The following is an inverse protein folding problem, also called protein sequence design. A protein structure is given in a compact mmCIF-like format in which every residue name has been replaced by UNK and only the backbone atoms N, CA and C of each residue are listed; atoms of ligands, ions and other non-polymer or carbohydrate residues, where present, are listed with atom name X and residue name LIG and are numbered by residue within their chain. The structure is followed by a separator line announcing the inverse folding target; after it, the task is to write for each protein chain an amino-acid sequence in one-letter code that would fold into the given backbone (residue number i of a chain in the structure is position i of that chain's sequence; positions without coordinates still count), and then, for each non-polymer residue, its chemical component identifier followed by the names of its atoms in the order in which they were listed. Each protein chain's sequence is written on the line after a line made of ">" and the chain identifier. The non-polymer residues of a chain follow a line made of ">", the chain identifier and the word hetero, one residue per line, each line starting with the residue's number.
data_IF_773088655916
#
_entry.id   IF_773088655916
#
_cell.length_a   1.000
_cell.length_b   1.000
_cell.length_c   1.000
_cell.angle_alpha   90.00
_cell.angle_beta   90.00
_cell.angle_gamma   90.00
#
_symmetry.space_group_name_H-M   'P 1'
#
loop_
_entity.id
_entity.type
_entity.pdbx_description
1 polymer ?
#
# COMPACT_ATOMS: atom_id res chain seq x y z
N UNK A 1 20.57 -31.76 -63.42
CA UNK A 1 21.80 -30.90 -63.86
C UNK A 1 22.56 -29.68 -62.73
N UNK A 2 23.58 -30.07 -61.98
CA UNK A 2 24.66 -29.63 -62.33
C UNK A 2 24.44 -28.62 -60.40
N UNK A 3 25.92 -28.18 -59.64
CA UNK A 3 26.42 -29.18 -59.55
C UNK A 3 26.96 -28.58 -57.91
N UNK A 4 27.40 -29.22 -56.76
CA UNK A 4 28.80 -29.46 -55.92
C UNK A 4 29.53 -28.52 -56.66
N UNK A 5 30.24 -27.52 -55.40
CA UNK A 5 31.69 -26.93 -55.66
C UNK A 5 32.14 -27.23 -54.12
N UNK A 6 33.53 -27.93 -53.83
CA UNK A 6 33.88 -27.85 -52.79
C UNK A 6 35.39 -26.92 -52.89
N UNK A 7 35.31 -26.19 -51.70
CA UNK A 7 37.31 -26.05 -51.78
C UNK A 7 37.14 -25.73 -50.24
N UNK A 8 37.94 -26.45 -49.25
CA UNK A 8 39.54 -26.43 -49.13
C UNK A 8 40.07 -25.20 -48.68
N UNK A 9 40.06 -25.06 -47.30
CA UNK A 9 41.35 -23.93 -46.92
C UNK A 9 42.01 -25.16 -45.76
N UNK A 10 43.13 -25.07 -45.51
CA UNK A 10 43.78 -25.99 -44.27
C UNK A 10 44.71 -25.27 -44.28
N UNK A 11 45.21 -25.50 -42.51
CA UNK A 11 46.59 -24.91 -41.94
C UNK A 11 47.38 -23.14 -41.86
N UNK A 12 46.81 -22.77 -40.71
CA UNK A 12 47.54 -21.90 -40.36
C UNK A 12 47.30 -21.88 -38.48
N UNK A 13 47.44 -22.85 -37.68
CA UNK A 13 47.43 -22.51 -36.46
C UNK A 13 48.63 -23.75 -35.03
N UNK A 14 49.70 -23.36 -35.43
CA UNK A 14 50.42 -23.55 -34.63
C UNK A 14 51.73 -22.88 -34.11
N UNK A 15 51.31 -21.80 -33.50
CA UNK A 15 52.14 -20.70 -33.04
C UNK A 15 51.70 -19.66 -31.61
N UNK A 16 51.02 -20.41 -31.17
CA UNK A 16 50.07 -19.31 -30.34
C UNK A 16 49.86 -19.75 -28.72
N UNK A 17 50.46 -21.29 -28.67
CA UNK A 17 49.73 -21.95 -27.32
C UNK A 17 51.20 -21.79 -26.06
N UNK A 18 52.53 -20.82 -26.21
CA UNK A 18 52.98 -21.23 -25.57
C UNK A 18 53.80 -20.33 -24.01
N UNK A 19 53.18 -18.66 -24.63
CA UNK A 19 52.84 -17.69 -23.83
C UNK A 19 51.76 -17.21 -23.15
N UNK A 20 51.02 -17.77 -22.84
CA UNK A 20 50.25 -17.83 -21.71
C UNK A 20 50.27 -19.35 -20.25
N UNK A 21 51.63 -19.28 -20.26
CA UNK A 21 51.86 -20.22 -19.18
C UNK A 21 52.71 -20.00 -17.73
N UNK A 22 53.32 -18.19 -17.88
CA UNK A 22 53.79 -17.61 -16.98
C UNK A 22 53.47 -16.79 -16.25
N UNK A 23 52.16 -16.35 -16.22
CA UNK A 23 51.41 -15.02 -15.92
C UNK A 23 50.18 -15.82 -14.28
N UNK A 24 50.45 -17.03 -14.28
CA UNK A 24 49.36 -17.29 -13.02
C UNK A 24 49.52 -17.81 -12.25
N UNK A 25 51.22 -17.40 -11.62
CA UNK A 25 51.54 -17.89 -10.27
C UNK A 25 52.26 -16.99 -9.47
N UNK A 26 51.73 -15.37 -9.96
CA UNK A 26 51.66 -14.48 -8.93
C UNK A 26 49.98 -13.48 -8.59
N UNK A 27 49.49 -13.99 -9.46
CA UNK A 27 47.87 -13.34 -8.28
C UNK A 27 47.48 -13.96 -7.62
N UNK A 28 47.85 -15.20 -7.09
CA UNK A 28 47.08 -15.96 -6.21
C UNK A 28 47.15 -15.21 -4.62
N UNK A 29 48.18 -14.65 -4.63
CA UNK A 29 48.88 -14.43 -3.02
C UNK A 29 48.39 -13.32 -2.25
N UNK A 30 47.64 -12.51 -3.56
CA UNK A 30 47.21 -11.47 -2.98
C UNK A 30 45.26 -11.02 -2.96
N UNK A 31 44.61 -12.20 -3.30
CA UNK A 31 43.31 -12.02 -3.12
C UNK A 31 43.24 -12.82 -1.69
N UNK A 32 44.31 -13.39 -1.59
CA UNK A 32 43.81 -14.18 0.39
C UNK A 32 44.36 -13.08 1.55
N UNK A 33 44.81 -12.48 1.18
CA UNK A 33 45.30 -11.16 1.78
C UNK A 33 44.01 -10.02 1.64
N UNK A 34 43.69 -9.55 0.90
CA UNK A 34 42.60 -8.72 0.77
C UNK A 34 41.31 -9.29 1.39
N UNK A 35 40.99 -11.21 1.63
CA UNK A 35 39.75 -11.59 2.34
C UNK A 35 39.94 -11.46 3.61
N UNK A 36 41.11 -11.79 4.19
CA UNK A 36 41.75 -11.80 5.92
C UNK A 36 41.35 -10.46 6.21
N UNK A 37 41.64 -8.93 5.38
CA UNK A 37 41.38 -8.14 5.78
C UNK A 37 39.93 -7.64 5.78
N UNK A 38 38.78 -7.99 5.05
CA UNK A 38 37.85 -8.00 4.74
C UNK A 38 36.90 -8.64 6.13
N UNK A 39 37.19 -9.96 6.67
CA UNK A 39 37.09 -10.39 7.40
C UNK A 39 37.32 -9.93 8.98
N UNK A 40 38.42 -9.59 9.43
CA UNK A 40 38.89 -9.05 10.21
C UNK A 40 38.02 -7.16 10.57
N UNK A 41 37.70 -6.57 9.47
CA UNK A 41 36.85 -5.69 9.75
C UNK A 41 35.21 -5.99 10.00
N UNK A 42 34.84 -6.88 9.75
CA UNK A 42 33.59 -7.73 10.10
C UNK A 42 33.73 -7.93 11.38
N UNK A 43 34.27 -8.41 11.61
CA UNK A 43 34.89 -9.33 13.37
C UNK A 43 34.68 -7.82 14.31
N UNK A 44 35.17 -7.00 14.03
CA UNK A 44 35.57 -5.70 14.64
C UNK A 44 34.17 -4.44 14.67
N UNK A 45 34.27 -4.75 13.44
CA UNK A 45 32.48 -4.09 13.83
C UNK A 45 30.78 -5.06 14.33
N UNK A 46 31.63 -6.27 14.62
CA UNK A 46 30.32 -7.33 15.26
C UNK A 46 30.57 -6.64 16.62
N UNK A 47 32.01 -6.92 17.42
CA UNK A 47 32.43 -6.62 18.48
C UNK A 47 32.29 -5.48 19.14
N UNK A 48 32.11 -4.25 18.33
CA UNK A 48 31.71 -3.16 18.61
C UNK A 48 29.87 -3.24 18.76
N UNK A 49 29.15 -3.93 17.96
CA UNK A 49 27.86 -3.94 18.00
C UNK A 49 27.65 -4.30 19.17
N UNK A 50 28.11 -5.92 20.15
CA UNK A 50 28.42 -6.27 20.96
C UNK A 50 28.13 -5.81 22.52
N UNK A 51 29.21 -4.72 21.93
CA UNK A 51 29.84 -3.85 23.78
C UNK A 51 28.96 -2.87 23.84
N UNK A 52 28.01 -2.12 22.30
CA UNK A 52 27.22 -0.96 22.32
C UNK A 52 25.87 -1.85 23.26
N UNK A 53 25.38 -3.07 23.04
CA UNK A 53 24.52 -3.85 23.16
C UNK A 53 24.65 -3.89 25.15
N UNK A 54 25.71 -4.46 25.63
CA UNK A 54 26.24 -4.64 26.59
C UNK A 54 26.18 -3.48 27.60
N UNK A 55 26.53 -2.46 27.19
CA UNK A 55 26.76 -0.60 27.36
C UNK A 55 25.01 -0.32 28.04
N UNK A 56 24.21 -0.42 26.42
CA UNK A 56 22.84 -0.48 26.69
C UNK A 56 22.45 -1.00 27.84
N UNK A 57 22.24 -2.02 27.96
CA UNK A 57 21.77 -3.20 29.19
C UNK A 57 22.09 -2.52 30.43
N UNK A 58 23.51 -2.85 30.52
CA UNK A 58 24.23 -1.68 31.74
C UNK A 58 23.62 -0.56 32.29
N UNK A 59 23.37 0.43 31.25
CA UNK A 59 22.64 1.67 31.67
C UNK A 59 21.14 1.42 31.90
N UNK A 60 20.68 0.35 31.27
CA UNK A 60 18.89 0.12 31.65
C UNK A 60 19.18 -0.24 33.18
N UNK A 61 20.07 -1.93 33.65
CA UNK A 61 20.09 -1.86 35.04
C UNK A 61 20.19 -0.74 35.77
N UNK A 62 21.43 0.34 35.57
CA UNK A 62 21.65 1.40 36.56
C UNK A 62 19.91 2.56 36.47
N UNK A 63 19.84 2.42 35.75
CA UNK A 63 18.43 3.18 35.77
C UNK A 63 17.23 2.44 36.92
N UNK A 64 16.90 1.24 36.48
CA UNK A 64 16.20 0.53 37.25
C UNK A 64 16.96 0.34 38.19
N UNK A 65 17.86 0.39 38.89
CA UNK A 65 18.40 0.41 40.53
C UNK A 65 18.06 2.16 41.02
N UNK A 66 18.83 2.88 39.83
CA UNK A 66 18.19 4.18 40.30
C UNK A 66 16.61 4.67 40.93
N UNK A 67 15.69 4.25 40.22
CA UNK A 67 14.10 4.06 40.22
C UNK A 67 14.40 3.26 41.95
N UNK A 68 14.85 2.40 41.62
CA UNK A 68 14.23 1.49 43.18
C UNK A 68 14.83 1.73 44.13
N UNK A 69 15.95 2.84 44.70
CA UNK A 69 16.13 3.33 45.88
C UNK A 69 15.27 4.53 46.10
N UNK A 70 14.56 5.53 44.99
CA UNK A 70 14.37 6.43 44.76
C UNK A 70 12.66 6.38 45.57
N UNK A 71 12.09 5.09 45.62
CA UNK A 71 10.85 4.57 46.78
C UNK A 71 10.80 4.86 47.60
N UNK A 72 11.75 5.75 48.47
CA UNK A 72 11.12 6.67 49.56
C UNK A 72 9.13 6.81 49.95
N UNK A 73 9.12 7.08 50.97
CA UNK A 73 7.30 6.76 50.98
C UNK A 73 5.99 7.23 50.22
N UNK A 74 5.68 6.17 49.40
CA UNK A 74 4.65 6.54 47.95
C UNK A 74 3.58 6.45 49.11
N UNK A 75 3.52 7.98 49.68
CA UNK A 75 2.03 8.32 50.09
C UNK A 75 1.65 9.47 50.16
N UNK A 76 2.61 10.94 49.84
CA UNK A 76 1.33 12.03 49.22
C UNK A 76 1.50 12.47 48.34
N UNK A 77 2.23 12.09 47.04
CA UNK A 77 2.57 12.65 45.84
C UNK A 77 1.66 11.70 45.09
N UNK A 78 1.30 10.15 45.45
CA UNK A 78 -0.08 9.51 44.57
C UNK A 78 -1.41 10.06 45.31
N UNK A 79 -0.80 10.40 46.28
CA UNK A 79 -2.65 10.81 46.94
C UNK A 79 -2.76 11.92 45.87
N UNK A 80 -1.94 13.01 46.15
CA UNK A 80 -2.14 14.41 45.27
C UNK A 80 -2.75 14.27 43.93
N UNK A 81 -1.94 13.28 43.12
CA UNK A 81 -2.23 12.73 41.88
C UNK A 81 -4.05 12.18 41.78
N UNK A 82 -4.06 11.12 42.85
CA UNK A 82 -5.09 10.67 42.51
C UNK A 82 -6.44 11.55 43.15
N UNK A 83 -6.00 12.68 43.83
CA UNK A 83 -6.96 13.82 43.94
C UNK A 83 -7.23 14.85 42.63
N UNK A 84 -6.11 14.87 42.49
CA UNK A 84 -6.35 15.62 40.66
C UNK A 84 -7.02 14.77 39.75
N UNK A 85 -6.53 13.64 40.09
CA UNK A 85 -7.49 13.05 38.68
C UNK A 85 -8.92 12.92 39.11
N UNK A 86 -9.63 12.62 40.16
CA UNK A 86 -10.40 12.66 40.69
C UNK A 86 -11.56 13.94 40.47
N UNK A 87 -10.88 15.32 40.93
CA UNK A 87 -11.27 16.55 40.41
C UNK A 87 -11.53 16.79 39.03
N UNK A 88 -10.10 16.71 38.48
CA UNK A 88 -10.58 16.87 36.81
C UNK A 88 -11.84 16.03 36.45
N UNK A 89 -11.79 14.77 36.71
CA UNK A 89 -12.84 13.92 36.46
C UNK A 89 -14.74 14.11 36.72
N UNK A 90 -14.82 15.29 37.86
CA UNK A 90 -15.85 15.60 38.19
C UNK A 90 -16.07 16.81 37.65
N UNK A 91 -15.04 17.47 37.80
CA UNK A 91 -15.45 18.78 36.23
C UNK A 91 -15.88 18.59 35.09
N UNK A 92 -15.12 17.05 34.56
CA UNK A 92 -15.37 16.88 33.03
C UNK A 92 -17.33 16.34 33.53
N UNK A 93 -17.31 15.89 34.34
CA UNK A 93 -18.60 14.97 34.48
C UNK A 93 -20.00 16.49 34.64
N UNK A 94 -19.31 17.42 35.36
CA UNK A 94 -19.65 18.44 35.77
C UNK A 94 -20.13 19.51 34.52
N UNK A 95 -19.31 19.93 33.64
CA UNK A 95 -19.62 20.14 32.06
C UNK A 95 -20.15 19.45 31.25
N UNK A 96 -20.27 18.20 31.17
CA UNK A 96 -21.21 17.21 30.45
C UNK A 96 -22.88 17.49 30.85
N UNK A 97 -22.35 17.50 32.14
CA UNK A 97 -23.65 17.77 32.48
C UNK A 97 -24.67 19.50 32.74
N UNK A 98 -23.82 20.25 32.22
CA UNK A 98 -23.77 21.55 32.30
C UNK A 98 -24.11 21.66 30.70
N UNK A 99 -23.45 20.99 29.89
CA UNK A 99 -23.70 20.67 28.35
C UNK A 99 -24.93 20.11 27.99
N UNK A 100 -25.40 18.73 28.70
CA UNK A 100 -26.67 18.36 28.33
C UNK A 100 -28.10 19.23 29.03
N UNK A 101 -27.96 19.93 30.01
CA UNK A 101 -28.74 21.30 30.28
C UNK A 101 -28.96 22.43 29.65
N UNK A 102 -27.84 22.35 28.59
CA UNK A 102 -27.83 23.58 27.82
C UNK A 102 -28.00 23.25 26.14
N UNK A 103 -28.37 21.76 26.23
CA UNK A 103 -29.14 21.29 24.94
C UNK A 103 -30.44 21.29 24.74
N UNK A 104 -30.89 21.24 26.14
CA UNK A 104 -32.75 22.12 26.48
C UNK A 104 -33.16 23.18 26.63
N UNK A 105 -32.07 24.30 26.14
CA UNK A 105 -32.42 25.51 26.42
C UNK A 105 -31.71 26.66 25.31
N UNK A 106 -30.89 26.22 24.43
CA UNK A 106 -30.10 26.91 23.82
C UNK A 106 -30.51 27.00 22.45
N UNK A 107 -32.01 27.03 22.40
CA UNK A 107 -32.40 27.87 21.06
C UNK A 107 -31.08 28.81 20.86
N UNK A 108 -30.31 28.65 19.80
CA UNK A 108 -28.79 28.58 19.17
C UNK A 108 -30.08 30.03 18.49
N UNK A 109 -29.77 31.49 18.71
CA UNK A 109 -30.27 32.50 17.53
C UNK A 109 -28.82 32.40 16.59
N UNK A 110 -28.93 31.69 15.69
CA UNK A 110 -27.80 31.83 14.53
C UNK A 110 -28.33 32.88 13.90
N UNK A 111 -27.33 33.99 12.94
CA UNK A 111 -28.19 35.50 12.55
C UNK A 111 -29.06 34.24 11.43
N UNK A 112 -29.91 34.98 11.23
CA UNK A 112 -30.97 34.79 10.21
C UNK A 112 -30.49 34.34 8.20
N UNK A 113 -29.65 33.49 8.29
CA UNK A 113 -29.99 32.83 6.54
C UNK A 113 -31.14 31.94 7.21
N UNK A 114 -32.03 32.52 6.79
CA UNK A 114 -33.29 31.57 6.33
C UNK A 114 -32.71 30.40 5.84
N UNK A 115 -32.17 29.46 6.61
CA UNK A 115 -32.37 27.82 5.99
C UNK A 115 -33.53 27.66 5.66
N UNK A 116 -33.92 27.35 4.27
CA UNK A 116 -35.28 26.94 3.42
C UNK A 116 -35.38 25.69 3.99
N UNK A 117 -36.55 25.85 4.42
CA UNK A 117 -37.20 24.45 5.17
C UNK A 117 -37.00 23.38 3.89
N UNK A 118 -36.21 22.28 3.62
CA UNK A 118 -35.68 21.41 2.52
C UNK A 118 -36.94 21.73 1.51
N UNK A 119 -36.76 21.95 0.43
CA UNK A 119 -37.96 22.04 -1.08
C UNK A 119 -38.33 20.52 -0.91
N UNK A 120 -39.67 20.55 -1.06
CA UNK A 120 -40.00 18.98 -0.53
C UNK A 120 -39.33 18.51 -2.14
N UNK A 121 -37.88 17.67 -1.66
CA UNK A 121 -37.55 16.77 -3.15
C UNK A 121 -38.49 16.24 -3.84
N UNK A 122 -39.02 16.59 -4.85
CA UNK A 122 -39.78 16.24 -5.49
C UNK A 122 -38.95 14.50 -5.51
N UNK A 123 -40.52 13.35 -4.59
CA UNK A 123 -40.64 11.67 -4.82
C UNK A 123 -40.00 11.40 -6.00
N UNK A 124 -40.47 12.02 -6.95
CA UNK A 124 -39.74 11.15 -8.09
C UNK A 124 -38.38 11.32 -8.51
N UNK A 125 -38.00 12.62 -8.26
CA UNK A 125 -36.32 12.72 -8.54
C UNK A 125 -35.52 11.92 -7.27
N UNK A 126 -35.81 11.59 -6.04
CA UNK A 126 -35.24 10.92 -5.37
C UNK A 126 -35.37 9.07 -5.76
N UNK A 127 -36.51 8.94 -6.15
CA UNK A 127 -36.82 7.10 -6.52
C UNK A 127 -35.76 7.33 -7.80
N UNK A 128 -35.26 8.28 -8.34
CA UNK A 128 -34.73 8.38 -9.69
C UNK A 128 -32.79 8.12 -9.38
N UNK A 129 -32.52 9.20 -8.46
CA UNK A 129 -31.52 8.88 -7.99
C UNK A 129 -31.15 7.64 -6.93
N UNK A 130 -32.22 6.98 -6.17
CA UNK A 130 -32.19 5.40 -5.80
C UNK A 130 -31.70 4.76 -6.31
N UNK A 131 -32.33 4.53 -7.47
CA UNK A 131 -32.15 3.45 -9.06
C UNK A 131 -31.12 3.88 -9.76
N UNK A 132 -30.20 4.83 -9.92
CA UNK A 132 -29.09 5.57 -10.45
C UNK A 132 -27.81 4.42 -9.40
N UNK A 133 -27.94 5.20 -8.02
CA UNK A 133 -27.49 4.07 -7.08
C UNK A 133 -27.14 3.57 -6.43
N UNK A 134 -28.03 2.22 -7.38
CA UNK A 134 -28.60 1.42 -6.32
C UNK A 134 -27.35 0.05 -6.33
N UNK A 135 -26.11 0.16 -7.09
CA UNK A 135 -25.15 -0.79 -6.79
C UNK A 135 -24.38 -0.63 -5.59
N UNK A 136 -24.43 1.21 -5.64
CA UNK A 136 -23.33 1.76 -4.82
C UNK A 136 -24.54 1.35 -2.88
N UNK A 137 -25.51 1.78 -2.81
CA UNK A 137 -26.41 1.45 -1.56
C UNK A 137 -26.80 0.06 -1.51
N UNK A 138 -26.50 -0.90 -2.28
CA UNK A 138 -26.53 -2.11 -1.77
C UNK A 138 -24.80 -2.56 -1.19
N UNK A 139 -23.70 -1.97 -1.55
CA UNK A 139 -22.41 -1.97 -1.29
C UNK A 139 -22.51 -1.12 0.24
N UNK A 140 -23.09 -0.53 0.63
CA UNK A 140 -23.53 0.12 1.75
C UNK A 140 -23.75 -0.62 2.97
N UNK A 141 -25.34 -0.89 2.48
CA UNK A 141 -26.07 -1.43 3.23
C UNK A 141 -25.23 -3.48 3.40
N UNK A 142 -25.15 -3.75 2.73
CA UNK A 142 -23.62 -4.72 2.56
C UNK A 142 -22.48 -4.93 3.53
N UNK A 143 -22.31 -3.42 3.73
CA UNK A 143 -21.38 -3.31 4.70
C UNK A 143 -21.57 -2.76 6.47
N UNK A 144 -23.46 -2.87 6.30
CA UNK A 144 -23.57 -2.97 7.30
C UNK A 144 -24.23 -1.56 8.29
N UNK A 145 -23.76 -0.68 6.99
CA UNK A 145 -23.78 0.72 7.68
C UNK A 145 -25.58 1.55 6.90
N UNK A 146 -26.18 1.98 7.91
CA UNK A 146 -27.67 2.28 7.88
C UNK A 146 -27.17 3.70 6.62
N UNK A 147 -28.39 3.62 6.16
CA UNK A 147 -28.74 5.06 5.08
C UNK A 147 -29.95 5.14 5.06
N UNK A 148 -30.29 6.20 5.26
CA UNK A 148 -32.23 6.65 4.94
C UNK A 148 -32.08 7.79 4.04
N UNK A 149 -32.65 7.47 2.81
CA UNK A 149 -32.91 8.51 1.95
C UNK A 149 -33.35 9.59 2.14
N UNK A 150 -33.90 10.13 3.33
CA UNK A 150 -34.36 11.34 3.73
C UNK A 150 -33.89 12.10 4.69
N UNK A 151 -32.95 11.35 5.51
CA UNK A 151 -32.07 11.78 7.20
C UNK A 151 -30.59 11.91 6.02
N UNK A 152 -30.39 11.46 5.19
CA UNK A 152 -28.87 10.80 4.60
C UNK A 152 -28.37 11.88 3.11
N UNK A 153 -29.48 12.89 2.50
CA UNK A 153 -30.25 13.41 1.45
C UNK A 153 -28.72 14.29 1.00
N UNK A 154 -28.22 14.68 1.49
CA UNK A 154 -26.50 15.64 1.41
C UNK A 154 -25.51 13.96 0.38
N UNK A 155 -25.74 13.04 1.51
CA UNK A 155 -24.77 11.96 0.82
C UNK A 155 -25.21 11.25 0.20
N UNK A 156 -26.43 11.52 -0.32
CA UNK A 156 -26.93 10.41 -1.26
C UNK A 156 -26.54 11.60 -2.59
N UNK A 157 -26.55 12.57 -2.74
CA UNK A 157 -26.25 13.58 -3.41
C UNK A 157 -24.45 13.78 -3.96
N UNK A 158 -23.62 13.28 -3.12
CA UNK A 158 -22.13 13.27 -3.19
C UNK A 158 -21.98 12.08 -3.65
N UNK A 159 -22.83 10.68 -3.72
CA UNK A 159 -22.42 9.34 -4.25
C UNK A 159 -22.53 9.52 -5.67
N UNK A 160 -21.62 8.84 -6.65
CA UNK A 160 -21.71 8.59 -7.46
C UNK A 160 -23.17 7.37 -8.29
N UNK A 161 -22.94 7.80 -9.53
CA UNK A 161 -24.53 7.15 -10.19
C UNK A 161 -23.57 5.87 -10.51
N UNK A 162 -23.93 4.81 -10.74
CA UNK A 162 -22.85 3.41 -11.26
C UNK A 162 -22.81 3.56 -12.78
N UNK A 163 -23.44 4.00 -13.50
CA UNK A 163 -23.16 4.54 -14.92
C UNK A 163 -21.67 5.38 -14.54
N UNK A 164 -21.53 6.01 -13.79
CA UNK A 164 -20.24 6.61 -13.73
C UNK A 164 -19.00 5.96 -13.36
N UNK A 165 -19.36 5.06 -12.63
CA UNK A 165 -18.27 3.90 -11.97
C UNK A 165 -17.89 3.05 -12.91
N UNK A 166 -19.09 2.17 -13.93
CA UNK A 166 -18.99 1.48 -14.56
C UNK A 166 -18.29 1.85 -16.21
N UNK A 167 -18.40 3.68 -16.32
CA UNK A 167 -17.85 3.94 -17.37
C UNK A 167 -16.19 4.34 -17.26
N UNK A 168 -15.89 4.63 -15.75
CA UNK A 168 -14.58 4.96 -15.54
C UNK A 168 -13.56 3.40 -15.08
N UNK A 169 -14.35 2.21 -14.66
CA UNK A 169 -13.55 1.15 -14.58
C UNK A 169 -13.67 0.50 -14.57
N UNK A 170 -15.29 -0.22 -15.34
CA UNK A 170 -15.90 -1.34 -15.97
C UNK A 170 -16.76 -1.53 -14.88
N UNK A 171 -18.06 -2.68 -15.38
CA UNK A 171 -18.85 -3.51 -14.62
C UNK A 171 -18.37 -4.33 -13.86
N UNK A 172 -17.13 -4.93 -13.84
CA UNK A 172 -16.16 -5.47 -13.58
C UNK A 172 -14.87 -5.53 -13.29
N UNK A 173 -14.35 -6.42 -11.99
CA UNK A 173 -12.78 -5.97 -11.31
C UNK A 173 -12.18 -6.40 -12.73
N UNK A 174 -11.00 -5.56 -12.45
CA UNK A 174 -9.66 -6.12 -13.44
C UNK A 174 -8.28 -6.27 -13.16
N UNK A 175 -8.34 -7.77 -12.97
CA UNK A 175 -7.72 -8.43 -12.31
C UNK A 175 -6.32 -8.89 -13.24
N UNK A 176 -5.09 -9.15 -13.02
CA UNK A 176 -3.77 -9.41 -13.79
C UNK A 176 -3.75 -10.54 -13.27
N UNK A 177 -2.95 -11.69 -13.77
CA UNK A 177 -1.95 -12.51 -13.09
C UNK A 177 -3.13 -13.80 -12.15
N UNK A 178 -4.20 -13.32 -12.44
CA UNK A 178 -5.35 -14.39 -11.75
C UNK A 178 -5.70 -15.14 -12.88
N UNK A 179 -5.01 -15.93 -13.21
CA UNK A 179 -5.30 -17.20 -14.58
C UNK A 179 -4.14 -18.21 -14.01
N UNK A 180 -5.33 -19.48 -14.36
CA UNK A 180 -4.74 -21.26 -14.32
C UNK A 180 -3.23 -21.72 -14.22
N UNK A 181 -2.13 -20.89 -14.82
CA UNK A 181 -1.05 -21.21 -14.96
C UNK A 181 -0.70 -20.54 -14.03
N UNK A 182 -0.53 -18.93 -13.29
CA UNK A 182 -0.23 -18.45 -12.36
C UNK A 182 -0.38 -19.29 -11.11
N UNK A 183 -1.82 -18.98 -11.09
CA UNK A 183 -2.07 -19.33 -9.51
C UNK A 183 -2.11 -21.08 -9.33
N UNK A 184 -1.71 -22.03 -10.47
CA UNK A 184 -1.55 -23.30 -10.30
C UNK A 184 -0.02 -23.47 -9.86
N UNK A 185 0.89 -22.36 -10.65
CA UNK A 185 2.10 -22.70 -10.58
C UNK A 185 2.45 -21.92 -8.90
N UNK A 186 2.04 -21.23 -8.61
CA UNK A 186 1.83 -20.65 -6.72
C UNK A 186 1.59 -21.98 -6.25
N UNK A 187 0.23 -22.31 -5.97
CA UNK A 187 -0.48 -23.51 -5.21
C UNK A 187 0.34 -24.93 -5.47
N UNK A 188 1.46 -25.18 -6.63
CA UNK A 188 2.20 -26.73 -6.74
C UNK A 188 3.86 -26.74 -6.42
N UNK A 189 4.18 -25.12 -6.61
CA UNK A 189 5.76 -25.21 -6.29
C UNK A 189 6.63 -25.76 -5.31
N UNK A 190 5.60 -25.99 -4.54
CA UNK A 190 6.45 -26.06 -3.14
C UNK A 190 5.37 -26.64 -2.21
N UNK A 191 5.26 -27.07 -0.61
CA UNK A 191 4.71 -27.45 0.34
C UNK A 191 3.32 -26.86 0.34
N UNK A 192 2.48 -26.39 0.16
CA UNK A 192 1.61 -25.80 0.31
C UNK A 192 1.12 -25.36 1.71
N UNK A 193 1.17 -26.26 2.86
CA UNK A 193 1.66 -25.36 4.01
C UNK A 193 2.50 -24.06 4.27
N UNK A 194 3.38 -24.10 3.57
CA UNK A 194 4.44 -23.11 3.31
C UNK A 194 3.62 -21.94 2.85
N UNK A 195 2.51 -21.86 2.08
CA UNK A 195 2.41 -21.04 1.41
C UNK A 195 1.87 -20.14 1.88
N UNK A 196 1.98 -18.77 1.65
CA UNK A 196 1.23 -17.34 2.08
C UNK A 196 1.16 -16.77 1.29
N UNK A 197 0.30 -15.52 1.36
CA UNK A 197 0.08 -14.36 0.82
C UNK A 197 0.03 -13.26 1.37
N UNK A 198 0.67 -12.66 0.55
CA UNK A 198 1.01 -11.09 1.17
C UNK A 198 0.71 -9.82 0.33
N UNK A 199 0.99 -8.85 0.76
CA UNK A 199 0.18 -7.73 0.20
C UNK A 199 1.48 -6.49 -0.17
N UNK A 200 1.29 -5.98 -1.32
CA UNK A 200 2.57 -5.29 -2.18
C UNK A 200 1.73 -3.95 -2.84
N UNK A 201 2.89 -3.11 -3.09
CA UNK A 201 2.19 -1.77 -3.64
C UNK A 201 2.94 -0.51 -3.88
N UNK A 202 2.65 0.61 -4.39
CA UNK A 202 3.38 2.01 -3.81
C UNK A 202 2.64 2.22 -2.82
N UNK A 203 3.55 3.45 -2.05
CA UNK A 203 2.49 4.08 -1.42
C UNK A 203 1.10 4.73 -1.61
N UNK A 204 0.45 5.10 -0.85
CA UNK A 204 -0.91 5.49 -1.56
C UNK A 204 -1.67 4.03 -1.92
N UNK A 205 -1.51 3.02 -2.33
CA UNK A 205 -2.23 2.65 -3.70
C UNK A 205 -3.31 1.58 -3.01
N UNK A 206 -3.51 1.18 -1.41
CA UNK A 206 -4.64 0.66 -1.46
C UNK A 206 -3.92 -0.19 -0.29
N UNK A 207 -2.65 -0.84 -0.41
CA UNK A 207 -1.92 -2.02 0.76
C UNK A 207 -2.37 -2.19 2.13
N UNK A 208 -3.11 -1.19 2.57
CA UNK A 208 -3.87 -1.24 3.88
C UNK A 208 -5.10 -2.09 3.69
N UNK A 209 -5.86 -1.28 2.87
CA UNK A 209 -7.44 -2.34 2.46
C UNK A 209 -7.32 -3.00 2.07
N UNK A 210 -6.87 -3.28 1.16
CA UNK A 210 -6.01 -5.13 0.81
C UNK A 210 -6.16 -5.84 2.20
N UNK A 211 -4.74 -5.69 2.63
CA UNK A 211 -4.21 -6.39 3.68
C UNK A 211 -5.67 -7.04 4.86
N UNK A 212 -6.15 -5.89 5.52
CA UNK A 212 -7.56 -5.99 6.01
C UNK A 212 -8.53 -6.90 5.26
N UNK A 213 -8.64 -6.72 4.16
CA UNK A 213 -9.59 -7.28 3.69
C UNK A 213 -9.45 -8.60 3.59
N UNK A 214 -8.11 -8.97 2.84
CA UNK A 214 -7.71 -10.59 3.11
C UNK A 214 -7.65 -11.25 4.76
N UNK A 215 -6.81 -10.61 5.57
CA UNK A 215 -7.03 -10.33 6.65
C UNK A 215 -8.26 -11.09 7.33
N UNK A 216 -9.19 -10.49 7.35
CA UNK A 216 -10.92 -10.47 7.43
C UNK A 216 -11.63 -11.71 6.98
N UNK A 217 -11.40 -12.27 5.78
CA UNK A 217 -11.79 -13.19 5.06
C UNK A 217 -11.40 -14.04 4.50
N UNK A 218 -10.07 -14.50 4.24
CA UNK A 218 -9.26 -15.38 3.70
C UNK A 218 -8.66 -16.40 4.76
N UNK A 219 -7.98 -17.20 4.54
CA UNK A 219 -7.19 -17.86 5.08
C UNK A 219 -6.63 -18.98 4.39
N UNK A 220 -5.14 -19.81 4.43
CA UNK A 220 -4.45 -20.68 3.89
C UNK A 220 -4.75 -22.52 4.42
N UNK A 221 -5.81 -23.16 3.72
CA UNK A 221 -6.18 -23.69 4.54
C UNK A 221 -4.88 -24.80 5.44
N UNK A 222 -3.76 -25.50 4.03
CA UNK A 222 -2.48 -26.44 4.24
C UNK A 222 -1.58 -26.00 5.56
N UNK A 223 -1.60 -24.70 5.21
CA UNK A 223 -1.32 -23.54 6.30
C UNK A 223 -1.75 -23.68 7.78
N UNK A 224 -2.95 -23.71 7.77
CA UNK A 224 -3.62 -23.86 9.13
C UNK A 224 -3.75 -24.92 9.79
N UNK A 225 -3.90 -26.17 8.82
CA UNK A 225 -3.55 -27.40 9.01
C UNK A 225 -2.10 -28.05 9.41
N UNK A 226 -1.48 -27.19 9.11
CA UNK A 226 0.78 -27.53 9.48
C UNK A 226 1.00 -26.59 10.98
N UNK A 227 -0.07 -24.96 10.79
CA UNK A 227 0.86 -24.34 12.48
C UNK A 227 -0.15 -23.96 13.28
N UNK A 228 -1.50 -24.47 13.03
CA UNK A 228 -2.42 -24.10 13.67
C UNK A 228 -3.18 -22.67 13.79
N UNK A 229 -4.11 -22.47 14.46
CA UNK A 229 -5.31 -21.51 14.60
C UNK A 229 -4.58 -19.58 14.56
N UNK A 230 -3.07 -19.56 15.02
CA UNK A 230 -2.41 -18.51 15.12
C UNK A 230 -2.07 -18.02 13.93
N UNK A 231 -1.86 -19.15 12.68
CA UNK A 231 -1.37 -18.60 11.43
C UNK A 231 -2.41 -19.33 10.63
N UNK A 232 -3.09 -18.19 9.56
CA UNK A 232 -3.86 -18.05 8.90
C UNK A 232 -3.41 -18.04 7.08
N UNK A 233 -2.01 -18.02 7.43
CA UNK A 233 -1.00 -17.82 5.76
C UNK A 233 -1.57 -16.42 4.98
N UNK A 234 -2.18 -15.26 5.89
CA UNK A 234 -1.98 -13.98 5.22
C UNK A 234 -1.49 -12.86 5.90
N UNK A 235 -0.38 -12.35 5.56
CA UNK A 235 0.26 -11.40 5.84
C UNK A 235 -0.01 -9.80 5.61
N UNK A 236 0.34 -8.95 6.41
CA UNK A 236 0.14 -7.42 6.19
C UNK A 236 1.32 -7.23 5.05
N UNK A 237 2.41 -7.67 4.62
CA UNK A 237 2.98 -7.29 3.68
C UNK A 237 4.03 -8.38 3.09
N UNK A 238 4.32 -8.31 1.63
CA UNK A 238 5.89 -8.83 1.75
C UNK A 238 7.22 -9.37 2.40
N UNK A 239 7.97 -9.96 2.85
CA UNK A 239 8.51 -10.07 3.72
C UNK A 239 10.35 -8.98 2.93
N UNK A 240 10.19 -8.63 2.08
CA UNK A 240 11.01 -7.51 1.14
C UNK A 240 10.46 -6.25 1.67
N UNK A 241 9.39 -6.15 1.99
CA UNK A 241 8.36 -4.86 2.45
C UNK A 241 7.85 -4.48 1.27
N UNK A 242 6.37 -4.13 1.75
CA UNK A 242 4.94 -3.94 0.70
C UNK A 242 5.37 -3.06 -0.30
N UNK A 243 6.56 -1.80 -0.30
CA UNK A 243 6.59 -0.59 -0.75
C UNK A 243 7.69 -0.74 -1.32
N UNK A 244 8.47 -2.17 -1.26
CA UNK A 244 9.66 -2.16 -1.98
C UNK A 244 9.55 -2.53 -3.45
N UNK A 245 9.66 -2.46 -4.10
CA UNK A 245 10.08 -2.99 -5.69
C UNK A 245 10.29 -4.31 -5.73
N UNK A 246 10.34 -5.51 -6.50
CA UNK A 246 10.86 -6.30 -6.48
C UNK A 246 11.50 -7.16 -7.75
N UNK A 247 12.33 -5.81 -8.30
CA UNK A 247 13.44 -6.17 -9.44
C UNK A 247 14.55 -6.74 -9.61
N UNK A 248 15.06 -6.36 -7.86
CA UNK A 248 16.56 -7.04 -7.17
C UNK A 248 16.07 -7.69 -6.44
N UNK A 249 16.50 -9.29 -7.17
CA UNK A 249 16.17 -10.84 -6.41
C UNK A 249 16.77 -11.08 -5.63
N UNK A 250 17.80 -10.21 -5.27
CA UNK A 250 19.21 -10.72 -4.15
C UNK A 250 18.27 -9.72 -3.12
N UNK A 251 17.40 -8.63 -2.91
CA UNK A 251 17.45 -7.88 -2.19
C UNK A 251 16.01 -8.41 -1.41
N UNK A 252 15.22 -9.26 -2.19
CA UNK A 252 13.82 -9.75 -2.13
C UNK A 252 13.75 -10.75 -1.20
N UNK A 253 15.51 -11.75 -1.45
CA UNK A 253 15.22 -13.22 -0.75
C UNK A 253 15.97 -12.70 0.35
N UNK A 254 16.94 -12.04 0.14
CA UNK A 254 17.87 -11.71 1.66
C UNK A 254 17.38 -10.50 2.67
N UNK A 255 16.36 -9.43 2.10
CA UNK A 255 15.86 -8.20 2.94
C UNK A 255 15.03 -8.89 3.48
N UNK A 256 14.59 -9.25 4.77
CA UNK A 256 13.41 -9.72 5.86
C UNK A 256 13.02 -8.97 6.68
N UNK A 257 12.22 -8.14 6.73
CA UNK A 257 11.33 -7.59 7.83
C UNK A 257 11.27 -8.30 9.28
N UNK A 258 11.31 -7.54 10.05
CA UNK A 258 11.84 -7.86 11.42
C UNK A 258 10.65 -8.87 11.78
N UNK A 259 9.39 -8.70 11.43
CA UNK A 259 8.03 -9.60 11.69
C UNK A 259 8.15 -11.14 9.99
N UNK A 260 8.98 -11.06 9.77
CA UNK A 260 8.74 -12.12 8.50
C UNK A 260 10.40 -12.68 8.75
N UNK A 261 11.23 -12.57 9.06
CA UNK A 261 12.37 -13.14 9.39
C UNK A 261 13.09 -14.14 9.08
N UNK A 262 11.47 -15.47 9.48
CA UNK A 262 11.83 -16.55 9.25
C UNK A 262 10.52 -17.16 7.74
N UNK A 263 10.44 -15.97 7.08
CA UNK A 263 9.53 -16.46 5.96
C UNK A 263 10.42 -16.73 4.47
N UNK A 264 10.39 -17.64 3.78
CA UNK A 264 10.96 -17.74 2.65
C UNK A 264 10.19 -16.63 1.42
N UNK A 265 11.15 -15.87 0.88
CA UNK A 265 10.40 -15.28 -0.24
C UNK A 265 9.63 -16.20 -1.25
N UNK A 266 10.24 -17.17 -1.66
CA UNK A 266 9.46 -18.06 -2.56
C UNK A 266 8.31 -18.54 -2.53
N UNK A 267 8.03 -18.85 -0.97
CA UNK A 267 6.44 -19.04 -0.65
C UNK A 267 5.40 -17.91 0.10
N UNK A 268 5.79 -17.12 -0.52
CA UNK A 268 4.69 -15.71 -0.49
C UNK A 268 4.01 -15.82 -2.11
N UNK A 269 3.25 -15.12 -2.31
CA UNK A 269 2.23 -14.87 -3.26
C UNK A 269 1.82 -13.32 -3.42
N UNK A 270 2.32 -12.37 -3.71
CA UNK A 270 2.12 -10.72 -3.81
C UNK A 270 0.69 -10.55 -3.88
N UNK A 271 0.24 -10.26 -3.35
CA UNK A 271 -1.20 -9.28 -4.57
C UNK A 271 -0.93 -8.08 -4.26
N UNK A 272 -0.79 -7.38 -5.32
CA UNK A 272 0.35 -5.81 -5.68
C UNK A 272 -1.13 -5.34 -5.95
N UNK A 273 -1.25 -4.38 -4.92
CA UNK A 273 -2.88 -3.29 -5.39
C UNK A 273 -1.91 -2.18 -5.96
N UNK A 274 -2.34 -1.64 -7.00
CA UNK A 274 -2.30 -0.62 -8.08
C UNK A 274 -3.54 0.63 -7.98
N UNK A 275 -3.05 1.37 -8.22
CA UNK A 275 -4.26 2.86 -8.53
C UNK A 275 -4.45 3.62 -9.36
N UNK A 276 -5.40 4.08 -10.11
CA UNK A 276 -5.50 4.97 -11.34
C UNK A 276 -3.95 6.16 -10.78
N UNK A 277 -3.36 5.98 -11.39
CA UNK A 277 -1.99 7.28 -11.29
C UNK A 277 -2.18 8.71 -11.48
N UNK A 278 -3.35 9.43 -11.79
CA UNK A 278 -4.12 10.62 -11.21
C UNK A 278 -4.30 11.06 -10.48
N UNK A 279 -5.38 9.62 -9.63
CA UNK A 279 -5.65 9.61 -8.47
C UNK A 279 -4.24 9.73 -7.12
N UNK A 280 -3.79 8.27 -7.64
CA UNK A 280 -2.29 8.18 -6.88
C UNK A 280 -1.56 9.45 -6.55
N UNK A 281 -1.44 10.13 -7.74
CA UNK A 281 -0.07 11.28 -7.68
C UNK A 281 -0.90 12.16 -6.73
N UNK A 282 -2.16 12.79 -6.75
CA UNK A 282 -2.58 13.69 -5.74
C UNK A 282 -2.93 13.08 -4.05
N UNK A 283 -2.74 11.75 -4.32
CA UNK A 283 -2.38 11.11 -3.03
C UNK A 283 -1.31 11.22 -2.31
N UNK A 284 0.14 11.43 -3.25
CA UNK A 284 1.05 11.03 -2.99
C UNK A 284 1.59 12.46 -2.59
N UNK A 285 0.83 13.60 -3.36
CA UNK A 285 0.91 15.29 -2.75
C UNK A 285 0.71 15.15 -1.07
N UNK A 286 -0.27 15.10 -1.04
CA UNK A 286 -0.96 14.76 0.60
C UNK A 286 -0.17 14.57 1.23
N UNK A 287 0.37 13.18 0.70
CA UNK A 287 1.10 12.15 1.88
C UNK A 287 2.52 11.94 1.52
N UNK A 288 3.67 12.18 0.79
CA UNK A 288 4.99 11.97 0.66
C UNK A 288 5.59 10.63 1.07
N UNK A 289 5.37 10.04 1.66
CA UNK A 289 6.28 9.51 2.88
C UNK A 289 7.71 9.27 3.10
N UNK A 290 8.60 8.58 2.55
CA UNK A 290 10.11 8.59 2.19
C UNK A 290 10.24 9.06 0.60
N UNK A 291 9.17 9.49 -0.06
CA UNK A 291 9.04 10.13 -1.78
C UNK A 291 9.81 11.53 -1.22
N UNK A 292 11.06 12.12 -2.25
CA UNK A 292 11.24 13.42 -2.02
C UNK A 292 11.55 13.54 -3.35
N UNK A 293 10.96 14.91 -3.93
CA UNK A 293 10.88 15.60 -4.96
C UNK A 293 10.56 17.55 -4.64
N UNK A 294 10.62 18.01 -5.53
CA UNK A 294 11.06 19.57 -5.61
C UNK A 294 9.75 20.26 -5.90
N UNK A 295 8.93 20.80 -5.09
CA UNK A 295 8.03 21.75 -4.73
C UNK A 295 7.40 23.03 -4.75
N UNK A 296 7.60 23.52 -5.51
CA UNK A 296 8.14 25.27 -5.16
C UNK A 296 6.35 25.76 -5.19
N UNK A 297 5.73 25.19 -5.50
CA UNK A 297 3.74 25.05 -5.42
C UNK A 297 3.29 24.50 -4.30
N UNK A 298 3.20 24.40 -3.12
CA UNK A 298 2.63 23.36 -2.26
C UNK A 298 1.21 23.16 -3.05
N UNK A 299 0.15 24.15 -3.26
CA UNK A 299 -0.83 24.33 -3.73
C UNK A 299 -1.47 23.63 -5.00
N UNK A 300 -0.19 23.88 -6.06
CA UNK A 300 -0.45 22.88 -7.06
C UNK A 300 0.56 21.36 -7.05
N UNK A 301 0.28 20.34 -6.52
CA UNK A 301 0.99 19.51 -7.04
C UNK A 301 -0.19 17.83 -7.38
N UNK A 302 0.60 17.04 -8.19
CA UNK A 302 2.03 17.37 -8.61
C UNK A 302 2.24 18.63 -9.82
N UNK A 303 3.30 19.06 -9.89
CA UNK A 303 3.39 20.21 -10.88
C UNK A 303 4.59 19.96 -12.05
N UNK A 304 3.84 19.34 -12.84
CA UNK A 304 5.47 19.23 -13.82
C UNK A 304 5.30 19.89 -14.86
N UNK A 305 5.10 21.39 -14.75
CA UNK A 305 5.49 23.01 -15.51
C UNK A 305 7.12 22.85 -14.78
N UNK A 306 7.10 22.56 -13.79
CA UNK A 306 8.93 22.75 -13.56
C UNK A 306 9.69 21.54 -14.04
N UNK A 307 10.72 21.76 -14.55
CA UNK A 307 12.09 21.29 -15.12
C UNK A 307 12.57 20.70 -14.36
N UNK A 308 12.63 20.55 -13.17
CA UNK A 308 12.99 19.37 -11.72
C UNK A 308 11.91 18.97 -11.48
N UNK A 309 11.96 17.23 -11.97
CA UNK A 309 11.02 16.69 -11.65
C UNK A 309 11.22 15.32 -10.66
N UNK A 310 12.68 15.08 -11.01
CA UNK A 310 13.52 14.17 -9.98
C UNK A 310 12.88 13.82 -8.66
N UNK A 311 12.61 12.36 -8.63
CA UNK A 311 11.86 11.99 -7.53
C UNK A 311 13.09 11.01 -6.79
N UNK A 312 13.22 11.12 -5.53
CA UNK A 312 13.85 9.88 -4.60
C UNK A 312 13.04 9.59 -3.61
N UNK A 313 13.40 8.09 -3.62
CA UNK A 313 12.71 7.44 -2.84
C UNK A 313 13.76 6.20 -1.86
N UNK A 314 13.66 6.68 -0.52
CA UNK A 314 14.32 5.68 0.43
C UNK A 314 13.38 4.60 0.92
N UNK A 315 14.15 3.31 0.34
CA UNK A 315 13.45 2.26 1.24
C UNK A 315 14.29 1.61 2.42
N UNK A 316 14.27 0.78 2.97
CA UNK A 316 15.37 0.53 4.23
C UNK A 316 16.34 0.46 4.44
N UNK A 317 17.02 -0.21 3.13
CA UNK A 317 18.37 -0.49 2.70
C UNK A 317 19.14 0.73 1.63
N UNK A 318 18.60 0.76 0.72
CA UNK A 318 18.81 1.67 -0.35
C UNK A 318 17.94 3.16 -1.02
N UNK A 319 18.26 3.71 -1.79
CA UNK A 319 17.39 4.78 -2.45
C UNK A 319 17.30 4.80 -3.87
N UNK A 320 16.51 4.79 -4.21
CA UNK A 320 16.08 4.62 -5.70
C UNK A 320 16.19 6.18 -5.84
N UNK A 321 16.47 6.66 -7.29
CA UNK A 321 15.60 7.87 -8.07
C UNK A 321 15.15 7.89 -9.45
N UNK A 322 14.42 8.72 -9.71
CA UNK A 322 13.86 8.24 -10.70
C UNK A 322 13.52 9.80 -11.77
N UNK A 323 12.55 9.74 -12.67
CA UNK A 323 13.11 11.17 -13.47
C UNK A 323 11.37 12.22 -12.66
N UNK A 324 10.44 11.79 -12.75
CA UNK A 324 9.45 11.93 -11.85
C UNK A 324 8.62 11.08 -11.16
N UNK A 325 7.73 11.51 -10.17
CA UNK A 325 7.00 10.83 -9.10
C UNK A 325 6.25 9.84 -9.91
N UNK A 326 5.77 10.20 -11.06
CA UNK A 326 5.36 9.27 -12.23
C UNK A 326 6.02 8.47 -12.57
N UNK A 327 6.99 8.44 -13.05
CA UNK A 327 8.12 7.69 -14.02
C UNK A 327 8.05 6.33 -12.28
N UNK A 328 8.54 6.98 -11.36
CA UNK A 328 8.32 6.18 -10.27
C UNK A 328 7.47 5.27 -10.11
N UNK A 329 5.67 5.21 -10.54
CA UNK A 329 4.81 4.87 -10.62
C UNK A 329 4.96 3.62 -10.90
N UNK A 330 5.65 3.93 -12.56
CA UNK A 330 5.40 3.60 -13.63
C UNK A 330 6.57 2.00 -13.40
N UNK A 331 8.02 2.72 -13.28
CA UNK A 331 8.65 1.82 -12.61
C UNK A 331 8.91 0.63 -11.61
N UNK A 332 7.60 0.36 -10.62
CA UNK A 332 7.39 -0.04 -9.71
C UNK A 332 6.64 -0.90 -10.43
N UNK A 333 5.40 -1.15 -11.02
CA UNK A 333 4.65 -1.58 -11.48
C UNK A 333 5.59 -2.76 -12.77
N UNK A 334 6.43 -2.02 -13.66
CA UNK A 334 7.12 -2.93 -14.49
C UNK A 334 7.86 -3.38 -13.94
N UNK A 335 8.59 -3.39 -12.34
CA UNK A 335 9.36 -4.55 -12.08
C UNK A 335 8.72 -5.34 -11.65
N UNK A 336 7.38 -5.52 -11.33
CA UNK A 336 6.32 -6.26 -11.21
C UNK A 336 6.06 -7.21 -12.21
N UNK A 337 5.80 -6.65 -13.41
CA UNK A 337 5.36 -7.27 -15.08
C UNK A 337 6.48 -8.72 -15.35
N UNK A 338 8.10 -7.50 -14.89
CA UNK A 338 9.38 -8.34 -15.03
C UNK A 338 9.78 -9.46 -14.39
N UNK A 339 8.87 -9.36 -12.94
CA UNK A 339 9.85 -10.50 -12.42
C UNK A 339 9.32 -11.93 -11.85
N UNK A 340 10.31 -12.69 -12.44
CA UNK A 340 9.81 -14.28 -12.38
C UNK A 340 9.17 -14.56 -10.86
N UNK A 341 8.17 -13.98 -10.51
CA UNK A 341 7.42 -15.46 -9.15
C UNK A 341 5.65 -14.95 -9.85
N UNK A 342 5.26 -15.81 -9.25
CA UNK A 342 3.83 -15.72 -8.89
C UNK A 342 3.41 -14.72 -8.26
N UNK A 343 2.58 -13.42 -8.82
CA UNK A 343 2.10 -12.65 -8.18
C UNK A 343 0.45 -12.14 -9.14
N UNK A 344 0.07 -11.62 -8.35
CA UNK A 344 -1.24 -10.84 -8.81
C UNK A 344 -1.19 -9.35 -8.81
N UNK A 345 -2.05 -8.51 -9.70
CA UNK A 345 -2.12 -7.44 -9.61
C UNK A 345 -3.50 -6.92 -9.53
N UNK A 346 -3.88 -6.34 -8.93
CA UNK A 346 -5.37 -5.47 -8.66
C UNK A 346 -5.66 -4.29 -8.31
N UNK A 347 -6.43 -3.55 -9.09
CA UNK A 347 -6.91 -2.05 -8.61
C UNK A 347 -7.46 -1.95 -7.00
N UNK A 348 -7.20 -0.67 -6.87
CA UNK A 348 -7.52 0.15 -5.77
C UNK A 348 -8.74 0.20 -6.01
N UNK A 349 -9.17 0.90 -7.00
CA UNK A 349 -10.79 1.04 -7.18
C UNK A 349 -11.68 -0.14 -7.20
N UNK A 350 -11.04 -1.31 -7.83
CA UNK A 350 -12.07 -2.32 -7.74
C UNK A 350 -12.21 -3.09 -6.22
N UNK A 351 -10.73 -3.09 -5.32
CA UNK A 351 -11.26 -3.11 -3.88
C UNK A 351 -12.26 -2.28 -3.12
N UNK A 352 -12.63 -1.13 -3.62
CA UNK A 352 -13.57 -0.69 -3.18
C UNK A 352 -15.01 -1.04 -4.27
N UNK A 353 -15.70 -0.95 -5.30
CA UNK A 353 -16.54 -1.35 -5.38
C UNK A 353 -16.74 -2.38 -5.73
N UNK A 354 -15.78 -3.15 -5.71
CA UNK A 354 -15.63 -5.16 -6.01
C UNK A 354 -15.06 -6.01 -4.48
N UNK A 355 -15.05 -5.26 -3.40
CA UNK A 355 -14.34 -5.43 -2.64
C UNK A 355 -14.25 -7.60 -2.37
N UNK A 356 -15.73 -8.16 -2.41
CA UNK A 356 -16.07 -9.45 -1.78
C UNK A 356 -15.50 -10.01 -3.36
N UNK A 357 -15.98 -9.98 -4.39
CA UNK A 357 -15.20 -10.44 -5.77
C UNK A 357 -13.69 -10.68 -5.49
N UNK A 358 -13.21 -9.40 -5.62
CA UNK A 358 -11.97 -9.26 -5.31
C UNK A 358 -10.79 -10.13 -4.66
N UNK A 359 -11.52 -9.68 -3.67
CA UNK A 359 -11.57 -10.60 -2.26
C UNK A 359 -10.96 -12.10 -2.58
N UNK A 360 -11.94 -12.51 -2.97
CA UNK A 360 -12.61 -13.65 -3.11
C UNK A 360 -11.49 -14.55 -4.47
N UNK A 361 -11.54 -13.69 -5.34
CA UNK A 361 -10.71 -14.12 -6.08
C UNK A 361 -8.91 -14.06 -6.12
N UNK A 362 -8.64 -13.35 -5.29
CA UNK A 362 -7.22 -13.58 -5.00
C UNK A 362 -7.02 -14.38 -3.81
N UNK A 363 -7.86 -14.49 -3.28
CA UNK A 363 -7.81 -15.70 -1.93
C UNK A 363 -7.86 -17.16 -2.55
N UNK A 364 -8.64 -17.40 -3.47
CA UNK A 364 -8.50 -18.77 -4.40
C UNK A 364 -7.28 -18.80 -4.92
N UNK A 365 -6.89 -17.86 -6.16
CA UNK A 365 -5.81 -17.93 -6.62
C UNK A 365 -4.18 -18.60 -5.96
N UNK A 366 -4.44 -17.64 -4.35
CA UNK A 366 -3.34 -18.05 -3.89
C UNK A 366 -3.35 -19.89 -3.00
N UNK A 367 -4.64 -19.92 -3.53
CA UNK A 367 -4.85 -21.50 -2.62
C UNK A 367 -5.45 -21.52 -1.49
N UNK A 368 -5.91 -20.38 -1.11
CA UNK A 368 -6.66 -20.05 0.65
C UNK A 368 -8.73 -20.08 -0.20
N UNK A 369 -9.02 -19.77 1.31
CA UNK A 369 -10.57 -20.30 1.46
C UNK A 369 -11.14 -19.35 1.90
N UNK A 370 -12.34 -18.72 1.33
CA UNK A 370 -12.83 -17.50 2.48
C UNK A 370 -13.41 -18.30 3.52
N UNK A 371 -13.23 -17.43 4.53
CA UNK A 371 -13.47 -17.39 6.30
C UNK A 371 -15.28 -18.18 5.63
N UNK A 372 -15.96 -18.88 6.55
CA UNK A 372 -17.08 -19.11 6.38
C UNK A 372 -17.64 -18.44 7.79
N UNK A 373 -18.19 -17.38 7.32
CA UNK A 373 -18.78 -15.94 7.80
C UNK A 373 -19.31 -14.85 7.21
N UNK A 374 -19.90 -13.79 7.40
CA UNK A 374 -20.28 -12.97 6.29
C UNK A 374 -19.29 -12.23 6.12
N UNK A 375 -19.03 -11.78 4.66
CA UNK A 375 -18.37 -10.64 4.43
C UNK A 375 -18.13 -9.50 5.40
N UNK A 376 -16.40 -9.35 6.15
CA UNK A 376 -16.21 -8.14 6.33
C UNK A 376 -15.85 -6.73 5.33
N UNK A 377 -16.75 -5.81 5.52
CA UNK A 377 -15.91 -4.86 4.41
C UNK A 377 -15.21 -4.14 5.79
N UNK A 378 -14.34 -3.15 5.50
CA UNK A 378 -13.85 -2.35 6.38
C UNK A 378 -14.16 -0.78 5.94
N UNK A 379 -14.91 -1.12 7.11
CA UNK A 379 -16.07 0.21 6.80
C UNK A 379 -15.32 1.62 7.75
N UNK A 380 -14.41 1.21 8.59
CA UNK A 380 -13.31 2.44 9.33
C UNK A 380 -12.24 2.66 8.49
N UNK A 381 -11.26 3.52 8.25
CA UNK A 381 -10.05 3.77 7.38
C UNK A 381 -9.10 3.31 8.08
N UNK A 382 -9.11 1.92 7.05
CA UNK A 382 -7.73 0.79 7.11
C UNK A 382 -6.21 1.29 7.32
N UNK A 383 -6.01 2.94 7.66
CA UNK A 383 -4.72 3.35 8.57
C UNK A 383 -5.11 3.43 10.16
N UNK A 384 -5.14 2.30 10.66
CA UNK A 384 -5.04 2.34 12.37
C UNK A 384 -3.40 2.57 12.67
N UNK A 385 -3.79 3.01 14.08
CA UNK A 385 -2.56 3.30 14.76
C UNK A 385 -2.07 4.64 14.65
N UNK A 386 -0.52 4.90 15.82
CA UNK A 386 -0.60 6.14 16.47
C UNK A 386 0.97 6.01 14.99
N UNK A 387 0.76 5.49 13.92
CA UNK A 387 1.78 6.01 12.82
C UNK A 387 1.00 6.36 11.95
N UNK A 388 -0.87 6.70 12.13
CA UNK A 388 -1.62 6.98 10.90
C UNK A 388 -1.64 8.64 11.06
N UNK A 389 -1.22 8.66 9.85
CA UNK A 389 -0.59 10.85 9.77
C UNK A 389 -2.32 10.80 8.63
N UNK A 390 -2.65 12.19 9.31
CA UNK A 390 -3.89 13.26 8.91
C UNK A 390 -4.69 12.90 9.93
N UNK A 391 -5.26 13.99 10.54
CA UNK A 391 -6.64 14.23 11.75
C UNK A 391 -8.23 13.27 10.68
N UNK A 392 -8.34 13.67 9.51
CA UNK A 392 -9.67 13.13 8.63
C UNK A 392 -9.30 11.89 7.92
N UNK A 393 -9.88 11.02 8.37
CA UNK A 393 -9.25 9.48 7.55
C UNK A 393 -10.69 9.35 6.34
N UNK A 394 -10.28 8.75 5.77
CA UNK A 394 -11.21 8.02 4.55
C UNK A 394 -11.90 7.39 4.51
N UNK A 395 -12.89 6.88 5.28
CA UNK A 395 -14.15 5.52 5.85
C UNK A 395 -14.26 4.77 3.89
N UNK A 396 -14.77 4.21 4.38
CA UNK A 396 -15.78 2.98 2.99
C UNK A 396 -16.31 4.53 2.02
N UNK A 397 -17.63 5.07 3.26
CA UNK A 397 -18.33 5.39 2.26
C UNK A 397 -17.63 6.68 1.53
N UNK A 398 -16.38 7.42 2.05
CA UNK A 398 -15.92 8.22 1.69
C UNK A 398 -14.71 7.89 0.05
N UNK A 399 -14.58 6.77 0.51
CA UNK A 399 -13.86 5.97 -0.94
C UNK A 399 -14.88 5.98 -2.38
N UNK A 400 -16.27 5.91 -1.67
CA UNK A 400 -17.08 5.75 -2.59
C UNK A 400 -17.38 6.80 -3.56
N UNK A 401 -17.66 7.65 -2.82
CA UNK A 401 -17.92 9.25 -3.28
C UNK A 401 -16.68 9.63 -3.53
N UNK A 402 -15.42 9.24 -3.51
CA UNK A 402 -13.99 10.20 -3.74
C UNK A 402 -13.65 9.51 -5.26
N UNK A 403 -13.97 8.38 -5.28
CA UNK A 403 -13.46 7.74 -6.34
C UNK A 403 -14.31 7.23 -7.50
N UNK A 404 -15.31 7.51 -7.39
CA UNK A 404 -16.67 7.33 -8.62
C UNK A 404 -16.90 8.54 -9.62
N UNK A 405 -16.40 9.13 -9.44
CA UNK A 405 -16.40 10.15 -10.56
C UNK A 405 -15.37 10.70 -11.27
N UNK A 406 -15.37 11.09 -12.58
CA UNK A 406 -14.63 11.40 -13.76
C UNK A 406 -14.05 13.08 -13.37
N UNK A 407 -15.10 13.90 -12.80
CA UNK A 407 -14.66 14.83 -12.27
C UNK A 407 -13.45 14.69 -11.50
N UNK A 408 -13.65 14.27 -10.90
CA UNK A 408 -12.79 13.66 -9.04
C UNK A 408 -11.16 13.37 -9.84
N UNK A 409 -11.09 12.32 -10.54
CA UNK A 409 -10.09 12.16 -11.13
C UNK A 409 -9.05 13.07 -11.74
N UNK A 410 -9.63 14.27 -12.63
CA UNK A 410 -8.91 15.73 -13.03
C UNK A 410 -8.65 16.45 -12.61
N UNK A 411 -9.68 16.98 -11.14
CA UNK A 411 -9.57 18.19 -10.57
C UNK A 411 -8.32 18.19 -9.95
N UNK A 412 -7.78 19.46 -9.73
CA UNK A 412 -6.62 20.19 -9.55
C UNK A 412 -5.02 20.25 -10.64
N UNK A 413 -5.51 19.32 -12.11
CA UNK A 413 -4.70 19.13 -12.65
C UNK A 413 -4.58 20.56 -13.67
N UNK A 414 -3.49 21.01 -14.12
CA UNK A 414 -3.21 22.35 -15.44
C UNK A 414 -3.00 20.81 -16.59
N UNK A 415 -3.42 21.64 -17.60
CA UNK A 415 -2.95 21.18 -19.07
C UNK A 415 -1.81 20.83 -19.40
N UNK A 416 -0.69 21.53 -18.90
CA UNK A 416 0.61 21.05 -18.24
C UNK A 416 1.11 19.63 -17.82
N UNK A 417 0.28 19.53 -17.01
CA UNK A 417 0.11 18.54 -16.40
C UNK A 417 -0.43 17.15 -16.88
N UNK A 418 -1.85 17.23 -17.45
CA UNK A 418 -2.02 15.96 -18.10
C UNK A 418 -1.29 16.09 -19.43
N UNK A 419 -0.78 16.61 -20.05
CA UNK A 419 0.21 16.59 -21.16
C UNK A 419 1.60 15.49 -20.80
N UNK A 420 2.17 16.15 -19.50
CA UNK A 420 3.24 15.45 -19.23
C UNK A 420 2.62 14.24 -18.64
N UNK A 421 1.40 13.86 -18.14
CA UNK A 421 1.49 12.41 -17.82
C UNK A 421 0.82 11.66 -18.75
N UNK A 422 0.35 12.16 -19.77
CA UNK A 422 -0.41 11.24 -20.93
C UNK A 422 0.77 10.65 -21.97
N UNK A 423 1.91 11.88 -21.58
CA UNK A 423 3.40 11.98 -22.73
C UNK A 423 4.05 10.53 -22.03
N UNK A 424 4.19 10.66 -20.98
CA UNK A 424 4.98 9.56 -20.02
C UNK A 424 4.17 8.83 -19.19
N UNK A 425 3.34 8.28 -19.35
CA UNK A 425 2.44 7.12 -18.26
C UNK A 425 2.68 5.45 -19.05
N UNK A 426 3.00 4.71 -18.14
CA UNK A 426 3.07 3.33 -19.47
C UNK A 426 1.79 2.87 -19.64
N UNK A 427 2.09 2.78 -21.05
CA UNK A 427 0.37 2.60 -21.71
C UNK A 427 0.17 1.42 -21.64
N UNK A 428 1.14 0.30 -21.15
CA UNK A 428 0.88 -0.64 -21.23
C UNK A 428 0.36 -1.36 -20.02
N UNK A 429 0.62 -0.67 -18.97
CA UNK A 429 0.16 -0.88 -17.42
C UNK A 429 -0.88 0.00 -17.86
N UNK A 430 -1.35 1.12 -17.91
CA UNK A 430 -2.78 1.58 -18.11
C UNK A 430 -3.65 0.54 -18.98
N UNK A 431 -3.15 0.11 -20.23
CA UNK A 431 -4.11 -0.91 -21.22
C UNK A 431 -4.25 -1.93 -20.18
N UNK A 432 -3.63 -2.63 -19.43
CA UNK A 432 -3.31 -3.75 -19.14
C UNK A 432 -4.75 -3.70 -17.63
N UNK A 433 -4.36 -2.39 -17.28
CA UNK A 433 -5.48 -2.55 -16.07
C UNK A 433 -6.88 -1.71 -15.99
N UNK A 434 -6.76 -1.54 -17.73
CA UNK A 434 -8.10 -1.03 -18.11
C UNK A 434 -8.48 0.27 -17.59
N UNK A 435 -7.57 0.93 -16.88
CA UNK A 435 -7.65 2.84 -16.82
C UNK A 435 -7.70 3.37 -18.58
N UNK A 436 -8.94 4.28 -18.32
CA UNK A 436 -9.26 5.04 -19.50
C UNK A 436 -7.88 5.92 -19.90
N UNK A 437 -7.48 6.09 -21.00
CA UNK A 437 -6.65 7.68 -21.39
C UNK A 437 -6.38 8.65 -20.95
N UNK A 438 -5.50 9.08 -20.59
CA UNK A 438 -5.47 10.64 -20.06
C UNK A 438 -5.28 11.59 -21.56
N UNK A 439 -6.86 12.26 -21.11
CA UNK A 439 -7.22 13.24 -22.08
C UNK A 439 -6.42 14.61 -21.16
N UNK A 440 -5.77 15.56 -22.13
CA UNK A 440 -5.41 17.13 -21.48
C UNK A 440 -6.66 17.99 -21.66
N UNK A 441 -7.51 17.54 -22.56
CA UNK A 441 -8.57 18.65 -23.15
C UNK A 441 -10.03 18.25 -21.58
N UNK A 442 -9.88 17.39 -20.86
CA UNK A 442 -10.66 17.39 -18.98
C UNK A 442 -10.42 17.87 -18.59
N UNK A 443 -8.96 19.14 -18.55
CA UNK A 443 -8.45 20.14 -17.34
C UNK A 443 -9.46 21.19 -17.39
N UNK A 444 -10.41 21.30 -18.13
CA UNK A 444 -10.99 22.68 -18.63
C UNK A 444 -12.76 22.74 -18.77
N UNK A 445 -12.83 21.14 -18.50
CA UNK A 445 -14.15 21.17 -17.81
C UNK A 445 -14.74 20.87 -16.54
#
# INVERSE_FOLDING_TARGET
>A
MVASVHSQAQSNDDDLSSKYSMSKSLSSDNDSLLETSQHERMERRNQRRAQRKAERFQKRQRLLLQEATTRGPFSMVFITLMAGIALSLIDVLYIMRHLDTQHDNSSWSSTNARVKKPTLLNQANVTAMLKAKGPILDLIRDAGISFDPVEDADLLEELPDWADVVKMYGDKPVLYGINEENCQRFQHQSDPGEHMLGVAGTFNSGTNLMAELLIHNCFMPERLKKYGRRNFGIRWQVPWGKHTPPGDEKYRNEHKSKKDWNVNASEIMPAVTIRDPLIWLKSMCKHQYTARWYRPHPEHCPDFSIKQTTTSIKYADFRKRHDSILHHWNDFYQEYLHVNIPFMMVRFEDLVFHPKEVTTAVCQCAGGQMMNKKFSYIVESAKKGIGAHGKVRTGFVDALVRYGTELKRYNGYNEEDLAFVRDNIDNEIMSLMGYSPVDPLKALA
#
